data_IF_614704123387
#
_entry.id   IF_614704123387
#
_cell.length_a   1.000
_cell.length_b   1.000
_cell.length_c   1.000
_cell.angle_alpha   90.00
_cell.angle_beta   90.00
_cell.angle_gamma   90.00
#
_symmetry.space_group_name_H-M   'P 1'
#
loop_
_entity.id
_entity.type
_entity.pdbx_description
1 polymer ?
#
# COMPACT_ATOMS: atom_id res chain seq x y z
N UNK A 1 17.52 21.90 -3.29
CA UNK A 1 17.49 20.26 -4.02
C UNK A 1 15.69 20.97 -4.56
N UNK A 2 16.01 20.66 -6.06
CA UNK A 2 14.65 21.18 -6.71
C UNK A 2 13.15 19.99 -6.69
N UNK A 3 12.35 19.97 -5.63
CA UNK A 3 11.39 19.28 -5.70
C UNK A 3 10.56 19.37 -7.15
N UNK A 4 11.01 17.76 -7.55
CA UNK A 4 10.04 17.62 -8.92
C UNK A 4 8.87 17.35 -8.78
N UNK A 5 8.02 18.86 -9.09
CA UNK A 5 6.64 18.38 -8.74
C UNK A 5 5.88 18.05 -9.89
N UNK A 6 5.71 17.01 -10.37
CA UNK A 6 5.15 16.26 -11.46
C UNK A 6 3.48 16.69 -10.59
N UNK A 7 2.88 17.46 -11.76
CA UNK A 7 1.27 18.05 -11.72
C UNK A 7 0.65 17.24 -12.77
N UNK A 8 -0.59 16.72 -11.46
CA UNK A 8 -1.89 16.75 -12.75
C UNK A 8 -3.07 17.65 -12.38
N UNK A 9 -3.71 17.91 -13.74
CA UNK A 9 -4.75 18.98 -13.91
C UNK A 9 -4.16 20.10 -13.40
N UNK A 10 -3.09 20.65 -13.44
CA UNK A 10 -2.49 21.74 -13.04
C UNK A 10 -2.83 21.88 -11.12
N UNK A 11 -2.59 20.92 -10.79
CA UNK A 11 -1.92 20.79 -9.26
C UNK A 11 -0.86 19.68 -9.11
N UNK A 12 -0.62 19.74 -7.84
CA UNK A 12 0.38 18.73 -7.43
C UNK A 12 -0.05 17.41 -6.68
N UNK A 13 0.72 16.65 -7.48
CA UNK A 13 0.89 15.11 -7.13
C UNK A 13 1.92 14.29 -5.85
N UNK A 14 1.31 14.25 -4.76
CA UNK A 14 2.00 13.53 -3.97
C UNK A 14 2.44 12.41 -4.08
N UNK A 15 3.85 11.94 -4.37
CA UNK A 15 3.91 10.50 -4.47
C UNK A 15 3.84 9.84 -3.19
N UNK A 16 3.73 7.88 -3.20
CA UNK A 16 4.26 7.37 -2.88
C UNK A 16 5.85 7.14 -1.49
N UNK A 17 6.42 7.32 -0.73
CA UNK A 17 6.74 7.03 -0.35
C UNK A 17 7.57 6.22 0.47
N UNK A 18 8.61 5.55 -0.38
CA UNK A 18 9.00 4.06 0.25
C UNK A 18 10.83 4.42 0.69
N UNK A 19 11.30 4.66 2.09
CA UNK A 19 12.71 4.39 2.60
C UNK A 19 12.70 5.55 2.47
N UNK A 20 12.39 7.00 2.32
CA UNK A 20 12.30 8.21 1.53
C UNK A 20 12.81 8.82 0.28
N UNK A 21 12.37 7.62 -0.29
CA UNK A 21 12.25 7.75 -2.00
C UNK A 21 11.17 7.83 -2.38
N UNK A 22 10.61 8.66 -3.27
CA UNK A 22 9.40 8.54 -3.99
C UNK A 22 9.21 7.02 -4.87
N UNK A 23 8.28 6.71 -4.91
CA UNK A 23 7.69 5.98 -5.78
C UNK A 23 7.18 6.43 -7.39
N UNK A 24 7.62 5.79 -8.68
CA UNK A 24 7.13 6.24 -9.75
C UNK A 24 5.47 7.00 -10.22
N UNK A 25 5.20 7.48 -10.36
CA UNK A 25 3.55 8.29 -10.64
C UNK A 25 2.93 6.96 -11.51
N UNK A 26 1.84 6.25 -11.06
CA UNK A 26 0.95 5.40 -11.91
C UNK A 26 -0.29 6.14 -12.15
N UNK A 27 -0.71 6.85 -13.15
CA UNK A 27 -1.48 7.73 -13.13
C UNK A 27 -2.63 7.14 -12.75
N UNK A 28 -2.88 5.57 -13.51
CA UNK A 28 -4.01 5.07 -13.11
C UNK A 28 -4.70 5.01 -11.31
N UNK A 29 -3.82 5.30 -9.95
CA UNK A 29 -4.31 5.37 -8.93
C UNK A 29 -4.00 6.58 -8.43
N UNK A 30 -4.52 7.88 -9.36
CA UNK A 30 -4.31 8.70 -8.68
C UNK A 30 -5.81 9.39 -7.82
N UNK A 31 -6.13 9.55 -7.02
CA UNK A 31 -7.11 10.19 -6.40
C UNK A 31 -6.84 11.48 -5.90
N UNK A 32 -8.16 12.51 -6.03
CA UNK A 32 -8.28 13.95 -5.36
C UNK A 32 -8.27 13.86 -3.88
N UNK A 33 -7.17 15.01 -3.38
CA UNK A 33 -8.08 14.99 -1.91
C UNK A 33 -8.60 16.25 -2.18
N UNK A 34 -9.71 16.40 -1.27
CA UNK A 34 -10.68 17.79 -1.19
C UNK A 34 -10.48 18.32 0.28
N UNK A 35 -10.65 19.48 0.44
CA UNK A 35 -10.27 19.98 1.79
C UNK A 35 -12.16 20.61 1.93
N UNK A 36 -11.90 19.74 2.84
CA UNK A 36 -13.62 19.73 3.87
C UNK A 36 -14.10 20.70 3.97
N UNK A 37 -13.61 21.98 4.54
CA UNK A 37 -13.86 23.23 4.41
C UNK A 37 -14.64 24.02 3.27
N UNK A 38 -13.53 23.72 2.15
CA UNK A 38 -13.66 25.02 1.26
C UNK A 38 -14.49 23.89 0.06
N UNK A 39 -14.37 22.24 -0.04
CA UNK A 39 -14.91 21.61 -1.13
C UNK A 39 -13.98 21.72 -2.39
N UNK A 40 -13.23 21.93 -2.33
CA UNK A 40 -11.98 22.28 -2.82
C UNK A 40 -10.69 21.21 -3.39
N UNK A 41 -10.22 20.38 -4.31
CA UNK A 41 -9.54 19.82 -4.42
C UNK A 41 -7.94 21.03 -4.37
N UNK A 42 -7.33 20.29 -3.31
CA UNK A 42 -6.06 20.59 -2.73
C UNK A 42 -4.78 20.23 -3.53
N UNK A 43 -4.66 18.71 -3.62
CA UNK A 43 -3.44 18.23 -4.46
C UNK A 43 -4.18 16.59 -4.60
N UNK A 44 -3.53 15.85 -5.49
CA UNK A 44 -3.46 14.68 -5.75
C UNK A 44 -2.92 13.55 -5.21
N UNK A 45 -3.19 12.54 -4.80
CA UNK A 45 -2.58 11.45 -4.04
C UNK A 45 -2.36 10.08 -5.06
N UNK A 46 -1.10 9.69 -4.95
CA UNK A 46 -1.12 8.40 -5.45
C UNK A 46 -1.59 7.20 -4.32
N UNK A 47 -2.14 6.09 -4.91
CA UNK A 47 -3.10 4.70 -3.97
C UNK A 47 -1.72 4.01 -4.40
N UNK A 48 -1.72 3.38 -3.20
CA UNK A 48 -0.77 2.16 -2.38
C UNK A 48 -1.78 0.89 -2.91
N UNK A 49 -0.70 0.02 -3.60
CA UNK A 49 -1.08 -1.59 -3.37
C UNK A 49 -0.78 -2.15 -1.76
N UNK A 50 -1.50 -3.08 -1.35
CA UNK A 50 -1.36 -3.86 -0.19
C UNK A 50 0.28 -3.74 0.19
N UNK A 51 1.19 -4.74 -0.99
CA UNK A 51 2.65 -4.02 -0.83
C UNK A 51 3.32 -3.43 -0.25
N UNK A 52 2.85 -2.30 -1.61
CA UNK A 52 3.49 -0.91 -1.22
C UNK A 52 2.92 -0.08 -0.20
N UNK A 53 2.06 -0.14 0.35
CA UNK A 53 1.58 0.50 2.12
C UNK A 53 2.31 -0.50 3.02
N UNK A 54 2.05 -2.05 2.83
CA UNK A 54 2.97 -2.84 3.96
C UNK A 54 4.80 -2.20 4.21
N UNK A 55 5.09 -1.92 3.08
CA UNK A 55 6.66 -1.24 2.64
C UNK A 55 6.69 -0.12 3.39
N UNK A 56 6.29 0.99 2.61
CA UNK A 56 5.87 1.91 3.11
C UNK A 56 5.93 1.80 4.63
N UNK A 57 4.74 1.22 5.48
CA UNK A 57 4.26 1.17 6.98
C UNK A 57 5.64 1.04 7.69
N UNK A 58 6.66 -0.21 7.06
CA UNK A 58 8.02 -0.43 7.33
C UNK A 58 8.51 0.09 7.59
N UNK A 59 8.91 1.51 7.15
CA UNK A 59 9.72 2.82 6.56
C UNK A 59 9.72 3.21 7.77
N UNK A 60 8.06 3.65 7.93
CA UNK A 60 8.43 4.47 9.20
C UNK A 60 8.15 4.02 10.11
N UNK A 61 7.81 2.73 10.43
CA UNK A 61 8.20 1.78 11.65
C UNK A 61 9.63 2.40 11.76
N UNK A 62 10.83 2.25 11.14
CA UNK A 62 12.17 2.26 11.10
C UNK A 62 12.71 3.75 11.63
N UNK A 63 12.11 4.68 10.89
CA UNK A 63 12.28 6.17 10.90
C UNK A 63 11.69 6.29 12.58
N UNK A 64 10.76 6.01 12.96
CA UNK A 64 9.53 6.49 14.28
C UNK A 64 10.50 5.29 15.96
N UNK A 65 11.50 4.53 15.45
CA UNK A 65 11.62 3.61 16.15
C UNK A 65 11.80 3.89 17.32
N UNK A 66 12.90 5.23 17.83
CA UNK A 66 13.37 5.36 18.79
C UNK A 66 12.26 6.28 19.75
N UNK A 67 11.12 7.39 19.55
CA UNK A 67 10.20 7.67 19.48
C UNK A 67 8.93 6.66 20.61
N UNK A 68 8.86 5.46 19.62
CA UNK A 68 8.16 4.23 20.02
C UNK A 68 8.61 3.98 20.54
N UNK A 69 10.11 3.42 21.11
CA UNK A 69 10.47 2.60 22.09
C UNK A 69 10.51 3.43 22.97
N UNK A 70 10.82 4.46 23.41
CA UNK A 70 10.72 5.91 24.33
C UNK A 70 9.41 5.81 25.04
N UNK A 71 8.34 5.93 24.35
CA UNK A 71 6.92 5.53 24.74
C UNK A 71 6.53 4.20 25.50
N UNK A 72 6.60 3.27 24.57
CA UNK A 72 6.90 1.97 25.25
C UNK A 72 7.41 1.51 26.49
N UNK A 73 8.68 2.32 27.02
CA UNK A 73 9.85 1.63 28.13
C UNK A 73 8.85 2.71 29.01
N UNK A 74 8.18 3.98 28.85
CA UNK A 74 7.69 4.67 29.77
C UNK A 74 6.10 4.36 30.12
N UNK A 75 5.67 3.86 29.09
CA UNK A 75 4.34 3.30 29.47
C UNK A 75 4.45 1.54 30.17
N UNK A 76 4.58 0.83 29.61
CA UNK A 76 5.35 -0.47 30.35
C UNK A 76 6.21 -0.69 31.87
N UNK A 77 7.49 -0.04 31.48
CA UNK A 77 8.69 0.29 32.49
C UNK A 77 9.35 -1.10 31.88
N UNK A 78 9.33 -1.33 30.19
CA UNK A 78 9.94 -2.35 30.03
C UNK A 78 11.80 -1.69 29.73
N UNK A 79 12.41 -2.45 29.68
CA UNK A 79 14.23 -2.50 29.58
C UNK A 79 13.88 -1.99 28.18
N UNK A 80 15.05 -0.86 28.12
CA UNK A 80 14.87 -0.22 26.84
C UNK A 80 15.63 -1.06 25.37
N UNK A 81 16.25 -1.89 25.79
CA UNK A 81 16.85 -2.98 24.96
C UNK A 81 15.58 -3.63 23.96
N UNK A 82 14.74 -4.24 24.85
CA UNK A 82 13.14 -4.70 24.77
C UNK A 82 12.64 -3.58 24.12
N UNK A 83 11.85 -2.75 24.81
CA UNK A 83 11.29 -1.79 23.92
C UNK A 83 12.29 -1.17 22.12
N UNK A 84 12.95 -1.13 22.08
CA UNK A 84 14.01 -0.77 21.03
C UNK A 84 13.56 -1.97 19.83
N UNK A 85 13.62 -3.60 20.51
CA UNK A 85 13.15 -4.40 19.34
C UNK A 85 11.94 -4.88 18.79
N UNK A 86 11.12 -4.24 19.72
CA UNK A 86 9.56 -4.65 18.91
C UNK A 86 9.50 -4.02 17.50
N UNK A 87 9.62 -2.25 18.08
CA UNK A 87 9.70 -1.63 16.07
C UNK A 87 10.56 -2.46 15.25
N UNK A 88 11.09 -2.84 15.51
CA UNK A 88 12.36 -3.18 14.52
C UNK A 88 11.83 -4.87 13.78
N UNK A 89 11.22 -5.49 15.33
CA UNK A 89 10.80 -6.75 14.36
C UNK A 89 9.07 -6.49 13.79
N UNK A 90 8.52 -5.54 14.18
CA UNK A 90 7.34 -5.07 13.28
C UNK A 90 7.19 -4.78 11.89
N UNK A 91 8.71 -4.16 11.87
CA UNK A 91 9.22 -3.35 10.57
C UNK A 91 9.39 -4.67 9.45
N UNK A 92 10.40 -6.28 9.69
CA UNK A 92 10.44 -6.55 9.23
C UNK A 92 9.66 -7.79 9.22
N UNK A 93 8.53 -8.14 10.00
CA UNK A 93 7.41 -8.97 9.55
C UNK A 93 6.69 -7.96 8.02
N UNK A 94 6.10 -6.79 8.59
CA UNK A 94 5.48 -6.43 7.20
C UNK A 94 6.40 -6.42 6.01
N UNK A 95 7.87 -6.56 6.08
CA UNK A 95 8.19 -6.60 4.71
C UNK A 95 7.98 -8.09 4.31
N UNK A 96 7.95 -8.90 5.42
CA UNK A 96 7.83 -10.62 4.96
C UNK A 96 6.63 -10.45 4.38
N UNK A 97 5.27 -10.34 5.09
CA UNK A 97 4.43 -9.92 4.66
C UNK A 97 4.37 -9.44 2.90
N UNK A 98 4.69 -8.12 3.03
CA UNK A 98 4.82 -8.00 1.54
C UNK A 98 5.64 -8.97 0.64
N UNK A 99 6.78 -8.88 0.81
CA UNK A 99 7.38 -10.02 0.24
C UNK A 99 6.52 -11.64 -0.71
N UNK A 100 5.84 -11.76 0.56
CA UNK A 100 5.03 -13.34 0.39
C UNK A 100 4.05 -12.95 -0.43
N UNK A 101 3.36 -11.60 -0.43
CA UNK A 101 2.17 -11.17 -1.13
C UNK A 101 2.17 -11.00 -2.58
N UNK A 102 3.51 -10.65 -2.80
CA UNK A 102 4.26 -10.00 -4.16
C UNK A 102 4.67 -11.61 -4.53
N UNK A 103 4.39 -12.46 -3.81
CA UNK A 103 5.10 -13.77 -4.29
C UNK A 103 3.47 -14.87 -4.95
N UNK A 104 2.59 -14.80 -3.59
CA UNK A 104 1.72 -15.83 -4.14
C UNK A 104 0.62 -15.08 -5.11
N UNK A 105 0.35 -13.73 -5.40
CA UNK A 105 -0.12 -13.21 -6.70
C UNK A 105 1.03 -13.42 -7.72
N UNK A 106 1.47 -13.98 -8.30
CA UNK A 106 2.35 -14.29 -9.33
C UNK A 106 2.22 -15.49 -9.75
N UNK A 107 1.61 -16.41 -9.59
CA UNK A 107 1.22 -17.61 -9.69
C UNK A 107 0.29 -17.97 -10.53
N UNK A 108 0.61 -18.18 -12.46
CA UNK A 108 -0.23 -18.94 -13.09
C UNK A 108 -1.22 -20.11 -13.00
N UNK A 109 -2.31 -20.17 -12.94
CA UNK A 109 -3.09 -21.39 -13.06
C UNK A 109 -2.32 -22.43 -14.29
N UNK A 110 -1.53 -23.80 -14.17
CA UNK A 110 -1.16 -24.07 -15.84
C UNK A 110 -2.53 -23.93 -16.47
N UNK A 111 -1.56 -24.24 -17.71
CA UNK A 111 -3.38 -24.35 -18.73
C UNK A 111 -3.59 -26.10 -18.46
N UNK A 112 -4.88 -26.48 -18.12
CA UNK A 112 -5.20 -27.52 -17.93
C UNK A 112 -5.32 -28.36 -19.39
N UNK A 113 -4.33 -28.88 -19.47
CA UNK A 113 -4.26 -30.27 -20.82
C UNK A 113 -5.42 -31.02 -20.35
N UNK A 114 -6.26 -30.99 -21.68
CA UNK A 114 -7.56 -31.05 -21.89
C UNK A 114 -7.85 -32.62 -21.45
N UNK A 115 -9.11 -32.10 -20.94
CA UNK A 115 -10.23 -33.73 -20.33
C UNK A 115 -10.22 -33.48 -18.65
N UNK A 116 -10.32 -32.89 -17.92
CA UNK A 116 -10.65 -32.77 -16.22
C UNK A 116 -11.83 -32.22 -16.66
N UNK A 117 -13.06 -32.42 -16.20
CA UNK A 117 -14.56 -32.10 -16.45
C UNK A 117 -14.89 -31.52 -14.83
N UNK A 118 -14.46 -30.95 -14.52
CA UNK A 118 -14.29 -30.07 -13.64
C UNK A 118 -14.23 -28.82 -13.04
N UNK A 119 -13.25 -28.56 -13.66
CA UNK A 119 -12.99 -26.85 -13.61
C UNK A 119 -13.87 -26.08 -14.94
N UNK A 120 -15.34 -25.83 -14.34
CA UNK A 120 -16.01 -24.40 -14.87
C UNK A 120 -15.77 -23.27 -13.85
N UNK A 121 -14.34 -22.24 -14.65
CA UNK A 121 -14.64 -20.85 -13.91
C UNK A 121 -15.72 -19.87 -14.50
N UNK A 122 -16.40 -20.22 -13.93
CA UNK A 122 -18.00 -19.33 -14.07
C UNK A 122 -17.45 -17.75 -13.52
N UNK A 123 -16.78 -17.23 -15.03
CA UNK A 123 -16.91 -15.88 -15.17
C UNK A 123 -18.57 -15.27 -15.66
N UNK A 124 -18.57 -14.93 -14.64
CA UNK A 124 -19.92 -14.63 -14.59
C UNK A 124 -20.42 -13.29 -15.43
N UNK A 125 -20.23 -13.39 -16.70
CA UNK A 125 -20.31 -12.56 -17.25
C UNK A 125 -21.47 -11.70 -17.28
N UNK A 126 -21.49 -10.29 -16.44
CA UNK A 126 -22.91 -9.56 -15.86
C UNK A 126 -23.18 -8.71 -17.26
N UNK A 127 -24.27 -9.71 -17.84
CA UNK A 127 -24.77 -9.06 -19.60
C UNK A 127 -25.50 -7.46 -18.45
N UNK A 128 -25.73 -6.58 -19.10
CA UNK A 128 -26.59 -5.52 -18.82
C UNK A 128 -27.88 -5.41 -19.44
N UNK A 129 -28.51 -5.92 -20.19
CA UNK A 129 -29.13 -5.48 -21.07
C UNK A 129 -30.28 -6.79 -20.73
N UNK A 130 -31.16 -6.97 -20.02
CA UNK A 130 -32.54 -7.70 -19.35
C UNK A 130 -32.95 -7.48 -18.05
N UNK A 131 -33.35 -5.68 -18.31
CA UNK A 131 -34.34 -4.95 -17.47
C UNK A 131 -35.47 -4.47 -17.87
N UNK A 132 -36.55 -5.32 -19.08
CA UNK A 132 -37.38 -4.78 -19.59
C UNK A 132 -38.34 -6.07 -19.87
N UNK A 133 -39.32 -6.26 -19.05
CA UNK A 133 -40.84 -5.79 -18.88
C UNK A 133 -41.04 -6.28 -17.62
#
# INVERSE_FOLDING_TARGET
MSKLTITHSSRAIVPLYISGRPLPIAPDRIFPIINAAQDKITHYAQAASVPEALSASASLLEESTTSIAATHSLETSAHPSFANFLPGAAAAILREVAGSLSTALTGSIPPGTGNDPSIHVLIEKKNPSALFF
#
